data_IF_719664738695
#
_entry.id   IF_719664738695
#
_cell.length_a   1.000
_cell.length_b   1.000
_cell.length_c   1.000
_cell.angle_alpha   90.00
_cell.angle_beta   90.00
_cell.angle_gamma   90.00
#
_symmetry.space_group_name_H-M   'P 1'
#
loop_
_entity.id
_entity.type
_entity.pdbx_description
1 polymer ?
#
# COMPACT_ATOMS: atom_id res chain seq x y z
N UNK A 1 27.84 8.52 -11.65
CA UNK A 1 27.70 8.09 -10.06
C UNK A 1 25.86 7.46 -10.09
N UNK A 2 25.86 6.15 -10.40
CA UNK A 2 24.47 5.41 -10.50
C UNK A 2 24.52 5.51 -8.97
N UNK A 3 23.69 5.86 -8.16
CA UNK A 3 23.18 5.95 -6.57
C UNK A 3 22.41 4.47 -7.04
N UNK A 4 23.25 3.45 -6.60
CA UNK A 4 23.00 1.91 -5.90
C UNK A 4 21.53 2.27 -4.88
N UNK A 5 20.48 2.17 -6.16
CA UNK A 5 19.43 2.23 -5.47
C UNK A 5 18.95 0.89 -4.44
N UNK A 6 18.90 1.50 -2.98
CA UNK A 6 19.00 0.90 -1.84
C UNK A 6 17.28 0.09 -2.03
N UNK A 7 17.42 -1.29 -1.49
CA UNK A 7 15.94 -1.86 -2.04
C UNK A 7 15.43 -2.13 -2.84
N UNK A 8 16.12 -2.77 -3.44
CA UNK A 8 15.59 -3.40 -5.06
C UNK A 8 14.32 -3.99 -5.00
N UNK A 9 14.08 -5.40 -4.19
CA UNK A 9 13.22 -6.09 -4.01
C UNK A 9 12.08 -5.06 -3.07
N UNK A 10 11.99 -4.21 -2.55
CA UNK A 10 10.51 -3.72 -2.32
C UNK A 10 9.95 -2.82 -3.74
N UNK A 11 11.47 -2.10 -4.39
CA UNK A 11 10.91 -1.44 -5.71
C UNK A 11 10.02 -2.55 -6.48
N UNK A 12 10.77 -3.48 -6.99
CA UNK A 12 10.53 -4.82 -7.84
C UNK A 12 8.64 -4.93 -6.90
N UNK A 13 8.67 -5.18 -5.85
CA UNK A 13 7.45 -5.46 -5.04
C UNK A 13 6.26 -4.30 -5.20
N UNK A 14 6.60 -3.47 -5.21
CA UNK A 14 5.52 -2.08 -5.45
C UNK A 14 5.43 -1.89 -7.40
N UNK A 15 6.31 -2.41 -7.80
CA UNK A 15 6.06 -2.30 -9.28
C UNK A 15 4.98 -3.03 -9.71
N UNK A 16 5.24 -3.98 -9.26
CA UNK A 16 4.64 -5.50 -9.35
C UNK A 16 3.14 -4.57 -8.84
N UNK A 17 2.94 -4.62 -7.91
CA UNK A 17 1.90 -4.13 -7.52
C UNK A 17 1.07 -3.10 -8.24
N UNK A 18 1.96 -2.05 -8.42
CA UNK A 18 1.56 -1.14 -9.20
C UNK A 18 0.96 -2.34 -10.62
N UNK A 19 1.48 -2.99 -11.37
CA UNK A 19 0.94 -3.53 -12.55
C UNK A 19 -0.35 -4.33 -12.74
N UNK A 20 -0.26 -5.27 -11.10
CA UNK A 20 -1.32 -5.71 -10.78
C UNK A 20 -2.75 -4.54 -10.60
N UNK A 21 -2.47 -3.85 -9.92
CA UNK A 21 -3.54 -2.73 -10.18
C UNK A 21 -3.82 -1.79 -10.92
N UNK A 22 -2.59 -1.90 -12.48
CA UNK A 22 -3.91 -1.45 -13.52
C UNK A 22 -4.16 -2.59 -14.18
N UNK A 23 -3.78 -3.59 -14.04
CA UNK A 23 -4.83 -5.14 -14.52
C UNK A 23 -5.87 -4.89 -14.30
N UNK A 24 -6.12 -5.14 -12.59
CA UNK A 24 -7.19 -4.98 -12.44
C UNK A 24 -8.24 -3.97 -12.59
N UNK A 25 -7.73 -2.35 -12.96
CA UNK A 25 -8.44 -0.95 -13.08
C UNK A 25 -9.13 -1.48 -14.83
N UNK A 26 -7.93 -2.27 -15.71
CA UNK A 26 -8.32 -2.10 -17.16
C UNK A 26 -9.37 -3.46 -16.88
N UNK A 27 -9.31 -4.41 -16.13
CA UNK A 27 -10.64 -5.40 -16.10
C UNK A 27 -12.10 -4.85 -15.68
N UNK A 28 -12.15 -3.76 -15.02
CA UNK A 28 -13.06 -2.82 -14.37
C UNK A 28 -13.46 -2.49 -15.73
N UNK A 29 -12.37 -2.08 -16.62
CA UNK A 29 -13.00 -0.95 -17.38
C UNK A 29 -13.41 -1.44 -18.56
N UNK A 30 -13.36 -2.69 -19.10
CA UNK A 30 -14.09 -3.51 -19.74
C UNK A 30 -15.01 -4.02 -19.53
N UNK A 31 -15.62 -3.80 -18.27
CA UNK A 31 -16.36 -4.45 -17.89
C UNK A 31 -16.38 -6.30 -18.16
N UNK A 32 -15.21 -6.72 -17.42
CA UNK A 32 -15.18 -8.08 -18.02
C UNK A 32 -15.80 -8.49 -16.49
N UNK A 33 -16.91 -9.80 -16.54
CA UNK A 33 -17.35 -10.20 -15.41
C UNK A 33 -16.44 -10.69 -14.54
N UNK A 34 -15.74 -10.05 -13.55
CA UNK A 34 -14.52 -10.93 -12.68
C UNK A 34 -15.05 -10.71 -11.12
N UNK A 35 -14.60 -11.87 -10.13
CA UNK A 35 -15.15 -12.22 -8.96
C UNK A 35 -14.97 -10.90 -8.72
N UNK A 36 -16.14 -9.90 -7.83
CA UNK A 36 -16.24 -8.84 -7.02
C UNK A 36 -15.15 -9.00 -6.18
N UNK A 37 -15.35 -9.96 -5.24
CA UNK A 37 -14.55 -10.12 -4.26
C UNK A 37 -12.96 -10.17 -4.38
N UNK A 38 -12.50 -10.57 -4.60
CA UNK A 38 -10.83 -10.85 -5.34
C UNK A 38 -10.44 -9.29 -5.98
N UNK A 39 -11.35 -8.30 -6.80
CA UNK A 39 -11.20 -7.08 -7.15
C UNK A 39 -11.19 -5.95 -6.04
N UNK A 40 -11.61 -5.83 -4.83
CA UNK A 40 -11.87 -5.09 -4.15
C UNK A 40 -11.01 -4.85 -2.58
N UNK A 41 -10.71 -6.02 -2.29
CA UNK A 41 -9.58 -6.06 -1.03
C UNK A 41 -8.42 -5.88 -1.53
N UNK A 42 -7.88 -6.53 -2.99
CA UNK A 42 -6.22 -6.49 -3.59
C UNK A 42 -6.18 -5.65 -3.57
N UNK A 43 -6.68 -4.44 -3.80
CA UNK A 43 -6.37 -3.22 -4.10
C UNK A 43 -6.04 -2.59 -2.60
N UNK A 44 -7.13 -2.74 -1.88
CA UNK A 44 -6.53 -2.45 -0.14
C UNK A 44 -5.09 -3.03 0.34
N UNK A 45 -5.04 -4.26 0.22
CA UNK A 45 -3.90 -5.01 0.51
C UNK A 45 -2.61 -4.07 -0.35
N UNK A 46 -2.39 -3.87 -1.15
CA UNK A 46 -1.35 -3.12 -2.11
C UNK A 46 -1.39 -1.74 -2.22
N UNK A 47 -2.13 -1.33 -1.60
CA UNK A 47 -1.86 0.28 -1.28
C UNK A 47 -1.11 0.38 -0.27
N UNK A 48 -0.99 -0.10 0.97
CA UNK A 48 -0.22 0.63 2.03
C UNK A 48 1.15 0.51 1.72
N UNK A 49 1.80 -0.99 1.22
CA UNK A 49 3.17 -0.86 1.08
C UNK A 49 3.40 0.07 0.04
N UNK A 50 2.76 0.25 -0.97
CA UNK A 50 3.33 1.36 -2.32
C UNK A 50 2.96 3.03 -1.58
N UNK A 51 1.83 3.51 -0.53
CA UNK A 51 2.34 4.27 0.01
C UNK A 51 3.63 4.64 1.44
N UNK A 52 3.96 3.34 1.55
CA UNK A 52 5.00 3.39 2.68
C UNK A 52 6.05 3.97 1.91
N UNK A 53 6.37 3.08 1.02
CA UNK A 53 7.39 2.80 -0.24
C UNK A 53 7.45 4.25 -0.66
N UNK A 54 6.36 5.17 -1.37
CA UNK A 54 6.44 6.97 -1.32
C UNK A 54 6.98 7.27 -0.26
N UNK A 55 6.22 7.16 0.83
CA UNK A 55 6.84 8.03 2.38
C UNK A 55 8.11 7.92 2.52
N UNK A 56 8.89 6.64 2.13
CA UNK A 56 10.27 6.81 2.20
C UNK A 56 10.93 7.29 1.60
N UNK A 57 10.55 7.31 0.31
CA UNK A 57 10.97 7.66 -0.75
C UNK A 57 11.24 9.18 -0.05
N UNK A 58 9.98 9.80 -0.16
CA UNK A 58 10.09 11.61 0.50
C UNK A 58 10.93 11.98 1.33
N UNK A 59 10.86 11.07 2.27
CA UNK A 59 11.61 11.20 3.75
C UNK A 59 13.40 11.19 3.07
N UNK A 60 13.33 10.14 1.95
CA UNK A 60 14.76 10.35 1.36
C UNK A 60 15.00 11.64 0.41
N UNK A 61 13.93 11.87 -0.39
CA UNK A 61 14.37 13.20 -0.91
C UNK A 61 14.81 14.58 0.52
N UNK A 62 14.07 14.78 1.23
CA UNK A 62 13.89 15.52 2.02
C UNK A 62 15.23 15.83 2.74
N UNK A 63 15.81 14.37 3.75
CA UNK A 63 16.66 13.89 4.38
C UNK A 63 18.17 13.89 3.14
N UNK A 64 18.29 13.73 2.15
CA UNK A 64 19.30 13.41 1.46
C UNK A 64 20.14 11.82 1.68
N UNK A 65 19.09 11.00 2.59
CA UNK A 65 19.89 10.16 3.12
C UNK A 65 19.25 8.61 3.07
N UNK A 66 19.24 7.89 2.13
CA UNK A 66 19.07 6.80 2.02
C UNK A 66 19.23 5.60 2.74
N UNK A 67 19.87 5.39 3.90
CA UNK A 67 20.07 4.73 5.16
C UNK A 67 18.98 4.70 6.45
N UNK A 68 18.16 5.73 5.62
CA UNK A 68 16.63 6.10 6.63
C UNK A 68 15.90 4.57 6.55
N UNK A 69 15.36 4.41 7.44
CA UNK A 69 14.55 2.99 7.56
C UNK A 69 12.95 3.71 8.28
N UNK A 70 12.10 3.25 7.91
CA UNK A 70 10.53 3.71 8.48
C UNK A 70 10.48 2.75 10.03
N UNK A 71 10.30 3.09 10.86
CA UNK A 71 10.18 2.17 12.12
C UNK A 71 8.92 2.00 11.99
N UNK A 72 8.76 0.95 12.80
CA UNK A 72 7.45 -0.05 13.38
C UNK A 72 6.05 1.04 13.39
N UNK A 73 6.12 2.38 14.56
CA UNK A 73 5.77 2.91 14.51
C UNK A 73 4.95 3.42 13.64
N UNK A 74 6.02 4.02 12.72
CA UNK A 74 5.67 5.21 11.31
C UNK A 74 4.56 3.97 10.17
N UNK A 75 4.62 2.87 10.22
CA UNK A 75 4.18 1.75 9.86
C UNK A 75 2.59 1.62 10.21
N UNK A 76 2.51 1.26 11.38
CA UNK A 76 1.42 1.21 12.20
C UNK A 76 0.55 2.43 12.53
N UNK A 77 1.32 3.83 12.44
CA UNK A 77 0.37 4.99 12.43
C UNK A 77 -0.58 5.35 11.07
N UNK A 78 0.05 4.85 9.87
CA UNK A 78 -0.03 4.81 8.18
C UNK A 78 -1.26 3.34 8.42
N UNK A 79 -1.12 2.39 8.66
CA UNK A 79 -2.01 1.38 8.80
C UNK A 79 -3.53 1.79 9.52
N UNK A 80 -2.93 2.56 10.68
CA UNK A 80 -4.40 3.36 11.74
C UNK A 80 -4.97 4.45 10.71
N UNK A 81 -4.12 5.36 10.25
CA UNK A 81 -4.46 6.59 9.62
C UNK A 81 -5.56 5.87 8.48
N UNK A 82 -5.11 5.12 7.54
CA UNK A 82 -6.10 4.56 6.47
C UNK A 82 -7.35 3.92 7.33
N UNK A 83 -7.36 3.02 8.12
CA UNK A 83 -8.24 2.12 8.95
C UNK A 83 -9.10 3.34 9.43
N UNK A 84 -8.83 4.39 9.71
CA UNK A 84 -9.75 5.27 10.39
C UNK A 84 -10.87 6.21 9.44
N UNK A 85 -9.38 6.36 7.86
CA UNK A 85 -9.72 7.47 6.93
C UNK A 85 -11.17 6.39 5.93
N UNK A 86 -11.13 5.42 5.93
CA UNK A 86 -11.53 4.32 4.63
C UNK A 86 -12.65 3.56 5.49
N UNK A 87 -12.58 3.31 7.07
CA UNK A 87 -13.38 2.42 7.34
C UNK A 87 -14.37 3.25 8.06
N UNK A 88 -13.86 4.20 8.34
CA UNK A 88 -15.14 4.97 9.85
C UNK A 88 -15.31 6.17 8.86
N UNK A 89 -14.35 7.04 8.44
CA UNK A 89 -14.65 8.13 7.84
C UNK A 89 -15.87 8.63 6.81
N UNK A 90 -14.94 7.49 5.45
CA UNK A 90 -15.41 7.38 4.69
C UNK A 90 -17.12 6.72 4.79
N UNK A 91 -17.61 5.85 5.26
CA UNK A 91 -18.99 5.14 5.39
C UNK A 91 -20.13 6.27 5.33
N UNK A 92 -19.22 7.28 6.66
CA UNK A 92 -20.38 8.26 7.16
C UNK A 92 -20.43 8.95 6.33
N UNK A 93 -19.93 9.56 5.11
CA UNK A 93 -19.91 10.60 4.05
C UNK A 93 -20.55 9.58 2.66
N UNK A 94 -20.33 8.52 2.48
CA UNK A 94 -20.68 7.58 1.20
C UNK A 94 -21.45 6.26 1.41
N UNK A 95 -22.88 6.15 1.45
CA UNK A 95 -23.42 5.03 1.51
C UNK A 95 -22.67 3.83 0.54
N UNK A 96 -21.74 3.85 -0.40
CA UNK A 96 -20.86 2.80 -1.46
C UNK A 96 -19.64 2.78 -0.25
N UNK A 97 -19.26 3.30 0.44
CA UNK A 97 -18.25 2.50 1.53
C UNK A 97 -19.14 1.87 2.60
N UNK A 98 -18.67 0.20 2.42
CA UNK A 98 -18.96 -0.48 3.83
C UNK A 98 -17.76 -0.30 4.74
N UNK A 99 -17.70 -0.27 5.63
CA UNK A 99 -17.04 -0.44 6.91
C UNK A 99 -16.82 -1.77 7.35
N UNK A 100 -15.98 -2.80 6.29
CA UNK A 100 -15.14 -4.07 6.09
C UNK A 100 -14.19 -4.26 7.34
N UNK A 101 -14.06 -5.32 8.24
CA UNK A 101 -12.94 -5.37 9.25
C UNK A 101 -11.90 -5.83 8.36
N UNK A 102 -12.32 -6.66 7.17
CA UNK A 102 -11.53 -7.03 6.00
C UNK A 102 -10.34 -6.35 5.59
N UNK A 103 -11.25 -5.20 5.56
CA UNK A 103 -10.33 -3.93 5.03
C UNK A 103 -8.75 -3.84 5.63
N UNK A 104 -9.26 -3.58 7.30
CA UNK A 104 -8.44 -3.34 8.25
C UNK A 104 -7.04 -3.98 8.36
N UNK A 105 -7.79 -5.52 8.17
CA UNK A 105 -6.78 -6.82 8.28
C UNK A 105 -5.79 -6.66 7.16
N UNK A 106 -6.82 -6.37 5.44
CA UNK A 106 -5.10 -5.82 4.70
C UNK A 106 -4.68 -4.91 4.90
N UNK A 107 -4.68 -3.76 4.67
CA UNK A 107 -3.78 -2.87 5.66
C UNK A 107 -2.69 -3.31 6.58
N UNK A 108 -3.20 -4.15 7.52
CA UNK A 108 -2.16 -4.37 8.77
C UNK A 108 -1.02 -5.67 8.12
N UNK A 109 -1.73 -6.55 6.94
CA UNK A 109 -0.78 -7.30 6.71
C UNK A 109 0.10 -6.87 5.11
N UNK A 110 -0.38 -5.35 4.47
CA UNK A 110 0.67 -4.71 3.63
C UNK A 110 1.49 -4.11 4.01
N UNK A 111 1.06 -3.56 5.41
CA UNK A 111 2.02 -2.89 6.45
C UNK A 111 3.17 -3.67 7.02
N UNK A 112 2.89 -4.89 7.34
CA UNK A 112 3.81 -6.01 7.43
C UNK A 112 4.35 -6.51 6.51
N UNK A 113 4.24 -7.16 5.54
CA UNK A 113 4.36 -7.13 4.20
C UNK A 113 6.04 -5.87 3.94
N UNK A 114 5.54 -5.02 4.37
CA UNK A 114 6.90 -3.86 3.92
C UNK A 114 7.44 -3.29 5.03
N UNK A 115 7.37 -3.50 6.23
CA UNK A 115 8.57 -3.89 7.16
C UNK A 115 9.27 -5.02 7.11
N UNK A 116 8.86 -6.42 6.72
CA UNK A 116 9.29 -7.45 6.12
C UNK A 116 10.85 -7.31 4.66
N UNK A 117 9.93 -6.39 4.14
CA UNK A 117 11.07 -6.51 3.15
C UNK A 117 11.74 -4.84 3.31
N UNK A 118 11.23 -4.45 3.89
CA UNK A 118 12.54 -3.30 4.20
C UNK A 118 13.87 -3.88 5.22
N UNK A 119 13.15 -4.70 5.94
CA UNK A 119 14.48 -5.65 6.72
C UNK A 119 15.51 -6.16 6.13
N UNK A 120 14.37 -7.23 4.85
CA UNK A 120 15.07 -8.22 4.02
C UNK A 120 16.01 -7.47 3.21
N UNK A 121 16.30 -6.21 2.94
CA UNK A 121 17.30 -5.53 1.86
C UNK A 121 18.02 -4.56 2.55
#
# INVERSE_FOLDING_TARGET
MMAKLPLKILHGYVLLSLLLFFTVQSLKFYAVVSPIWMLHHLNDFLVIPMVATLCLHGVWLIKKDTTIRLNLFTILSLVALFSLVFEYYLPQQSYRYTGDLWDVISYVLGGFMFYVFQKAA
#
